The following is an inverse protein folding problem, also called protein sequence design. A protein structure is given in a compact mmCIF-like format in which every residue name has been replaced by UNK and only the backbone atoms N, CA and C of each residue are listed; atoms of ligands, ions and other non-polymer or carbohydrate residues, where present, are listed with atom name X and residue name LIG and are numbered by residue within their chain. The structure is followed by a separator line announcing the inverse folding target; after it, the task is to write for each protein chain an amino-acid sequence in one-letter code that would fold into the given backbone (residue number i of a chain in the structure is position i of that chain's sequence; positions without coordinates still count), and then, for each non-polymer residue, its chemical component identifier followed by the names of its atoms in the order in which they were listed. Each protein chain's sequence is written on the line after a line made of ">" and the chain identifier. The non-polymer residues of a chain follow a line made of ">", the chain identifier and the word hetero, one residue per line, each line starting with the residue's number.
data_IF_960502190145
#
_entry.id   IF_960502190145
#
_cell.length_a   1.000
_cell.length_b   1.000
_cell.length_c   1.000
_cell.angle_alpha   90.00
_cell.angle_beta   90.00
_cell.angle_gamma   90.00
#
_symmetry.space_group_name_H-M   'P 1'
#
loop_
_entity.id
_entity.type
_entity.pdbx_description
1 polymer ?
#
# COMPACT_ATOMS: atom_id res chain seq x y z
N UNK A 1 -7.69 4.41 13.74
CA UNK A 1 -6.70 4.84 12.96
C UNK A 1 -7.22 5.05 11.35
N UNK A 2 -6.37 5.94 11.43
CA UNK A 2 -6.56 6.41 9.85
C UNK A 2 -6.17 5.14 8.67
N UNK A 3 -6.99 5.88 7.72
CA UNK A 3 -6.62 4.52 6.25
C UNK A 3 -5.44 5.88 5.33
N UNK A 4 -4.83 5.20 5.04
CA UNK A 4 -4.11 5.33 3.75
C UNK A 4 -3.95 5.60 2.50
N UNK A 5 -4.15 5.83 1.49
CA UNK A 5 -3.46 5.03 0.12
C UNK A 5 -2.76 5.54 -0.30
N UNK A 6 -1.24 4.72 -1.00
CA UNK A 6 0.06 4.38 -1.02
C UNK A 6 0.20 4.14 -2.52
N UNK A 7 0.36 5.45 -3.45
CA UNK A 7 0.65 5.23 -4.81
C UNK A 7 2.31 5.16 -4.95
N UNK A 8 2.50 3.89 -5.50
CA UNK A 8 3.82 3.46 -5.64
C UNK A 8 3.81 3.62 -7.69
N UNK A 9 5.00 4.31 -8.27
CA UNK A 9 5.48 4.12 -9.83
C UNK A 9 6.79 2.77 -9.54
N UNK A 10 6.60 1.82 -10.35
CA UNK A 10 7.13 0.69 -10.47
C UNK A 10 7.11 0.18 -12.02
N UNK A 11 7.72 1.18 -13.08
CA UNK A 11 7.28 0.40 -14.56
C UNK A 11 7.06 -1.11 -14.54
N UNK A 12 6.03 -1.26 -15.64
CA UNK A 12 6.21 -2.89 -16.10
C UNK A 12 5.83 -3.82 -14.91
N UNK A 13 5.31 -2.93 -13.27
CA UNK A 13 4.35 -3.90 -13.03
C UNK A 13 3.76 -4.70 -12.82
N UNK A 14 2.95 -3.94 -14.00
CA UNK A 14 1.57 -4.88 -14.47
C UNK A 14 1.75 -6.18 -15.49
N UNK A 15 3.06 -6.66 -15.15
CA UNK A 15 3.43 -7.47 -16.07
C UNK A 15 3.74 -8.79 -15.40
N UNK A 16 4.70 -8.41 -14.79
CA UNK A 16 5.27 -9.46 -12.87
C UNK A 16 4.02 -10.86 -12.93
N UNK A 17 5.13 -11.97 -12.81
CA UNK A 17 4.24 -12.99 -12.92
C UNK A 17 3.78 -12.99 -11.19
N UNK A 18 2.81 -14.18 -11.32
CA UNK A 18 2.02 -14.06 -9.67
C UNK A 18 3.26 -14.61 -8.77
N UNK A 19 3.98 -15.66 -9.11
CA UNK A 19 5.31 -15.52 -8.04
C UNK A 19 6.04 -14.20 -7.68
N UNK A 20 6.44 -13.00 -9.12
CA UNK A 20 7.21 -12.63 -8.37
C UNK A 20 6.10 -11.42 -8.06
N UNK A 21 4.48 -11.30 -7.54
CA UNK A 21 4.38 -10.62 -6.81
C UNK A 21 3.80 -11.03 -5.20
N UNK A 22 4.15 -12.38 -5.52
CA UNK A 22 4.13 -12.92 -4.29
C UNK A 22 5.23 -13.34 -3.73
N UNK A 23 6.42 -12.88 -3.90
CA UNK A 23 7.67 -12.49 -3.07
C UNK A 23 7.85 -10.70 -2.78
N UNK A 24 6.97 -10.14 -3.63
CA UNK A 24 6.96 -8.38 -3.17
C UNK A 24 5.87 -8.71 -1.82
N UNK A 25 5.05 -9.50 -2.03
CA UNK A 25 3.90 -9.29 -0.76
C UNK A 25 4.21 -10.03 0.16
N UNK A 26 5.10 -10.81 -0.03
CA UNK A 26 5.70 -11.76 1.11
C UNK A 26 6.82 -10.95 1.70
N UNK A 27 7.69 -10.08 1.40
CA UNK A 27 8.73 -9.40 1.59
C UNK A 27 7.60 -7.98 2.74
N UNK A 28 6.69 -7.65 2.08
CA UNK A 28 5.78 -6.77 2.64
C UNK A 28 5.35 -7.09 3.98
N UNK A 29 4.59 -7.77 4.21
CA UNK A 29 4.07 -9.11 5.22
C UNK A 29 5.79 -9.36 6.34
N UNK A 30 6.67 -9.91 6.06
CA UNK A 30 7.76 -9.74 7.19
C UNK A 30 8.32 -8.28 7.50
N UNK A 31 7.70 -7.40 7.01
CA UNK A 31 8.47 -5.80 7.51
C UNK A 31 6.91 -5.51 8.28
N UNK A 32 5.84 -6.03 7.94
CA UNK A 32 4.77 -5.78 9.24
C UNK A 32 4.98 -6.09 10.15
N UNK A 33 5.76 -7.39 10.53
CA UNK A 33 5.90 -8.38 11.64
C UNK A 33 6.65 -7.45 12.47
N UNK A 34 7.73 -6.26 12.28
CA UNK A 34 8.23 -5.02 12.67
C UNK A 34 7.57 -3.77 12.96
N UNK A 35 6.25 -3.91 12.13
CA UNK A 35 5.60 -2.41 12.86
C UNK A 35 4.10 -2.61 12.90
N UNK A 36 3.83 -2.98 14.41
CA UNK A 36 2.50 -4.09 14.35
C UNK A 36 1.70 -2.96 14.45
N UNK A 37 1.84 -1.39 14.21
CA UNK A 37 0.65 -0.59 14.15
C UNK A 37 0.24 -0.12 12.68
N UNK A 38 0.99 -0.98 11.60
CA UNK A 38 0.66 -0.66 10.27
C UNK A 38 -0.46 -1.78 9.61
N UNK A 39 -1.16 -2.24 9.53
CA UNK A 39 -1.79 -2.60 9.15
C UNK A 39 -2.02 -2.83 7.24
N UNK A 40 -1.71 -3.64 6.82
CA UNK A 40 -2.43 -3.83 5.57
C UNK A 40 -3.28 -3.98 4.66
N UNK A 41 -4.14 -3.61 4.31
CA UNK A 41 -5.63 -4.25 3.69
C UNK A 41 -5.10 -4.85 2.63
N UNK A 42 -5.02 -4.07 0.96
CA UNK A 42 -4.63 -4.47 -0.13
C UNK A 42 -4.14 -3.52 -0.99
N UNK A 43 -4.07 -3.92 -2.15
CA UNK A 43 -3.24 -2.92 -3.51
C UNK A 43 -3.92 -3.57 -4.42
N UNK A 44 -3.81 -2.60 -5.10
CA UNK A 44 -4.27 -2.64 -6.54
C UNK A 44 -2.83 -2.35 -7.81
N UNK A 45 -2.58 -3.32 -8.31
CA UNK A 45 -1.32 -3.48 -9.23
C UNK A 45 -2.03 -3.07 -10.36
N UNK A 46 -1.66 -1.62 -11.46
CA UNK A 46 -1.89 -1.77 -12.79
C UNK A 46 -1.10 -1.88 -13.59
N UNK A 47 -0.41 -1.20 -14.76
CA UNK A 47 0.27 -1.45 -15.76
C UNK A 47 1.60 -1.00 -15.03
N UNK A 48 1.62 0.00 -14.64
CA UNK A 48 2.92 0.60 -14.43
C UNK A 48 3.19 1.52 -12.99
N UNK A 49 1.87 0.94 -11.79
CA UNK A 49 1.63 1.80 -10.52
C UNK A 49 1.17 0.25 -9.98
N UNK A 50 1.25 0.72 -8.61
CA UNK A 50 1.11 -0.16 -7.58
C UNK A 50 0.21 1.03 -6.47
N UNK A 51 -0.93 0.74 -5.97
CA UNK A 51 -2.15 1.68 -4.95
C UNK A 51 -2.00 0.68 -3.96
N UNK A 52 -1.52 1.14 -2.59
CA UNK A 52 -1.78 0.08 -1.82
C UNK A 52 -2.76 1.17 -0.46
N UNK A 53 -3.23 0.25 0.41
CA UNK A 53 -4.56 0.85 1.58
C UNK A 53 -4.22 -0.20 2.61
N UNK A 54 -3.57 0.98 3.89
CA UNK A 54 -3.17 0.59 4.99
C UNK A 54 -3.92 1.47 6.11
N UNK A 55 -3.72 1.06 7.20
CA UNK A 55 -4.12 0.84 8.60
C UNK A 55 -3.24 1.81 9.08
N UNK A 56 -2.69 2.94 9.62
CA UNK A 56 -1.66 3.66 10.23
C UNK A 56 -1.71 4.24 11.02
N UNK A 57 -1.10 4.67 12.63
CA UNK A 57 -1.50 5.90 13.10
C UNK A 57 -1.01 7.71 12.70
N UNK A 58 -0.35 7.33 11.33
CA UNK A 58 0.48 8.68 10.98
C UNK A 58 0.77 7.76 9.49
N UNK A 59 0.96 9.02 8.59
CA UNK A 59 1.76 9.17 7.29
C UNK A 59 3.13 8.53 7.34
N UNK A 60 3.78 8.76 8.47
CA UNK A 60 5.33 8.54 8.78
C UNK A 60 5.61 6.76 9.14
N UNK A 61 4.42 6.39 9.80
CA UNK A 61 4.55 5.03 9.94
C UNK A 61 4.35 4.32 8.62
N UNK A 62 3.54 4.93 7.58
CA UNK A 62 3.28 4.13 6.40
C UNK A 62 4.91 4.33 5.59
N UNK A 63 5.53 5.51 5.84
CA UNK A 63 6.72 5.96 5.30
C UNK A 63 7.94 5.03 5.31
N UNK A 64 7.41 4.57 7.13
CA UNK A 64 8.99 3.89 7.55
C UNK A 64 8.61 2.13 6.85
N UNK A 65 7.16 1.46 6.81
CA UNK A 65 7.33 0.50 5.99
C UNK A 65 7.88 0.56 4.46
N UNK A 66 7.34 1.85 4.09
CA UNK A 66 8.04 1.96 2.02
C UNK A 66 9.82 1.30 2.59
N UNK A 67 10.17 2.51 3.38
CA UNK A 67 11.87 2.35 3.20
C UNK A 67 12.26 1.29 3.88
N UNK A 68 11.89 0.69 4.77
CA UNK A 68 12.55 -0.63 5.23
C UNK A 68 12.06 -1.59 4.01
N UNK A 69 10.94 -1.97 3.54
CA UNK A 69 11.12 -3.15 2.71
C UNK A 69 11.79 -2.72 0.90
N UNK A 70 11.97 -0.98 1.15
CA UNK A 70 12.64 -0.75 -0.18
C UNK A 70 12.02 -0.26 -1.38
N UNK A 71 10.52 -0.56 -0.74
CA UNK A 71 9.65 -0.27 -1.53
C UNK A 71 9.17 1.54 -1.91
N UNK A 72 9.07 1.53 -3.66
CA UNK A 72 9.10 3.40 -3.44
C UNK A 72 7.41 3.62 -3.01
N UNK A 73 7.41 5.06 -2.57
CA UNK A 73 6.57 5.41 -1.99
C UNK A 73 6.02 7.26 -2.79
N UNK A 74 5.50 7.22 -3.87
CA UNK A 74 5.67 8.51 -4.67
C UNK A 74 4.74 9.46 -3.94
N UNK A 75 3.48 9.16 -3.29
CA UNK A 75 2.57 9.68 -2.93
C UNK A 75 1.85 9.05 -1.55
N UNK A 76 1.44 9.87 -0.33
CA UNK A 76 0.84 8.79 0.37
C UNK A 76 -0.40 9.88 0.84
N UNK A 77 -1.54 9.36 1.13
CA UNK A 77 -2.57 10.90 1.53
C UNK A 77 -3.16 9.96 2.20
N UNK A 78 -4.35 10.20 3.10
CA UNK A 78 -4.67 10.33 4.54
C UNK A 78 -6.25 10.12 3.56
N UNK A 79 -6.81 8.80 3.51
CA UNK A 79 -8.18 8.82 2.95
C UNK A 79 -8.89 9.86 4.53
N UNK A 80 -9.60 10.75 3.69
CA UNK A 80 -10.71 11.40 4.49
C UNK A 80 -12.17 10.77 4.62
N UNK A 81 -12.62 10.34 3.42
CA UNK A 81 -14.09 9.83 2.91
C UNK A 81 -13.82 8.66 2.05
N UNK A 82 -14.61 8.08 2.00
CA UNK A 82 -15.69 6.61 1.23
C UNK A 82 -16.37 7.04 0.72
N UNK A 83 -16.55 7.14 -0.41
CA UNK A 83 -17.84 7.19 -0.91
C UNK A 83 -18.76 6.24 -1.97
N UNK A 84 -18.91 5.54 -2.17
CA UNK A 84 -19.40 4.73 -3.34
C UNK A 84 -21.61 4.79 -3.78
N UNK A 85 -21.68 3.77 -4.36
CA UNK A 85 -23.16 4.41 -5.20
C UNK A 85 -23.85 4.93 -3.74
N UNK A 86 -24.40 3.92 -2.74
CA UNK A 86 -25.09 4.08 -1.36
C UNK A 86 -25.03 5.86 -0.84
N UNK A 87 -23.84 6.50 -1.49
CA UNK A 87 -23.60 7.64 -0.88
C UNK A 87 -24.76 8.61 -1.40
N UNK A 88 -24.93 8.45 -2.52
CA UNK A 88 -25.94 9.32 -3.33
C UNK A 88 -27.46 8.95 -3.08
N UNK A 89 -27.92 8.42 -1.80
CA UNK A 89 -29.09 7.83 -1.67
C UNK A 89 -29.79 8.89 -0.56
#
# INVERSE_FOLDING_TARGET
>A
MPKFVIEREIAGVGKLSGAALHDIATKSCTVLQELPQVQWLHSYVTDDKIYCVYIAPDAAAVREHAKRGGFPANSVSQVRHVIDPTTSE
#
